data_IF_403898256528
#
_entry.id   IF_403898256528
#
_cell.length_a   1.000
_cell.length_b   1.000
_cell.length_c   1.000
_cell.angle_alpha   90.00
_cell.angle_beta   90.00
_cell.angle_gamma   90.00
#
_symmetry.space_group_name_H-M   'P 1'
#
loop_
_entity.id
_entity.type
_entity.pdbx_description
1 polymer ?
#
# COMPACT_ATOMS: atom_id res chain seq x y z
N UNK A 1 -10.94 13.53 15.66
CA UNK A 1 -11.95 12.74 14.86
C UNK A 1 -11.13 11.65 14.29
N UNK A 2 -12.45 10.46 14.79
CA UNK A 2 -12.05 9.02 14.64
C UNK A 2 -11.36 8.70 13.24
N UNK A 3 -10.09 8.01 12.65
CA UNK A 3 -10.24 8.03 11.55
C UNK A 3 -10.77 6.92 10.46
N UNK A 4 -12.00 6.22 12.00
CA UNK A 4 -12.87 5.30 10.76
C UNK A 4 -14.06 6.21 10.46
N UNK A 5 -14.10 7.71 10.31
CA UNK A 5 -15.43 8.89 10.06
C UNK A 5 -14.67 8.80 8.73
N UNK A 6 -13.86 9.00 8.66
CA UNK A 6 -13.01 9.55 6.89
C UNK A 6 -13.40 7.75 6.01
N UNK A 7 -13.84 6.97 6.08
CA UNK A 7 -13.88 6.02 5.66
C UNK A 7 -15.49 5.28 4.58
N UNK A 8 -16.11 6.23 5.52
CA UNK A 8 -17.48 5.17 5.71
C UNK A 8 -18.46 6.14 4.04
N UNK A 9 -18.04 5.95 3.21
CA UNK A 9 -18.67 5.97 1.90
C UNK A 9 -18.46 5.14 0.81
N UNK A 10 -19.81 4.67 0.40
CA UNK A 10 -20.08 3.48 -0.67
C UNK A 10 -19.74 1.93 -0.26
N UNK A 11 -20.39 1.79 1.02
CA UNK A 11 -20.82 0.31 1.48
C UNK A 11 -21.64 -0.84 0.66
N UNK A 12 -21.09 -1.61 -0.43
CA UNK A 12 -21.88 -2.54 -1.16
C UNK A 12 -22.59 -3.10 0.20
N UNK A 13 -24.47 -3.20 0.33
CA UNK A 13 -25.10 -3.79 1.12
C UNK A 13 -24.94 -5.04 0.82
N UNK A 14 -25.52 -5.41 -0.63
CA UNK A 14 -25.19 -6.81 -0.92
C UNK A 14 -23.88 -7.90 -0.62
N UNK A 15 -22.31 -6.71 -0.61
CA UNK A 15 -21.62 -7.80 -0.50
C UNK A 15 -21.33 -7.71 1.17
N UNK A 16 -21.49 -6.88 2.31
CA UNK A 16 -21.72 -7.04 3.50
C UNK A 16 -22.96 -8.21 4.10
N UNK A 17 -24.15 -8.54 3.51
CA UNK A 17 -24.90 -9.69 3.35
C UNK A 17 -23.76 -10.97 3.27
N UNK A 18 -23.12 -10.60 2.08
CA UNK A 18 -22.34 -12.32 1.46
C UNK A 18 -21.33 -12.51 2.44
N UNK A 19 -20.51 -11.56 2.94
CA UNK A 19 -19.72 -11.40 3.66
C UNK A 19 -20.25 -11.73 5.49
N UNK A 20 -21.20 -11.24 6.04
CA UNK A 20 -22.00 -11.76 6.91
C UNK A 20 -22.17 -13.39 6.84
N UNK A 21 -22.65 -13.85 5.91
CA UNK A 21 -23.34 -15.43 5.80
C UNK A 21 -21.50 -15.98 5.65
N UNK A 22 -20.62 -15.49 4.71
CA UNK A 22 -19.68 -15.97 4.68
C UNK A 22 -18.73 -16.40 6.43
N UNK A 23 -18.89 -15.25 7.36
CA UNK A 23 -18.74 -15.12 8.26
C UNK A 23 -19.22 -16.26 9.38
N UNK A 24 -20.38 -16.22 9.28
CA UNK A 24 -21.39 -17.20 9.53
C UNK A 24 -20.89 -18.55 9.72
N UNK A 25 -20.46 -19.21 8.68
CA UNK A 25 -19.80 -20.41 8.45
C UNK A 25 -18.25 -20.59 8.82
N UNK A 26 -17.78 -19.61 9.67
CA UNK A 26 -16.70 -19.28 9.95
C UNK A 26 -15.24 -18.75 9.57
N UNK A 27 -15.91 -18.88 7.77
CA UNK A 27 -14.64 -18.26 7.38
C UNK A 27 -14.02 -16.94 7.59
N UNK A 28 -12.84 -17.06 7.63
CA UNK A 28 -11.70 -15.80 7.78
C UNK A 28 -11.57 -14.77 6.41
N UNK A 29 -12.55 -13.35 7.25
CA UNK A 29 -12.50 -12.26 6.05
C UNK A 29 -11.32 -11.60 6.12
N UNK A 30 -10.69 -11.45 7.19
CA UNK A 30 -9.19 -10.69 7.80
C UNK A 30 -10.38 -9.58 8.77
N UNK A 31 -9.20 -8.56 9.01
CA UNK A 31 -9.62 -7.65 9.99
C UNK A 31 -9.69 -6.25 9.62
N UNK A 32 -10.75 -6.16 8.52
CA UNK A 32 -11.36 -5.14 7.55
C UNK A 32 -12.75 -4.51 8.28
N UNK A 33 -12.97 -3.20 7.72
CA UNK A 33 -14.21 -3.00 8.13
C UNK A 33 -14.52 -2.29 9.77
N UNK A 34 -15.40 -1.40 10.19
CA UNK A 34 -15.55 -0.42 11.63
C UNK A 34 -15.15 -1.43 12.73
N UNK A 35 -16.24 -2.87 12.30
CA UNK A 35 -15.80 -3.80 13.91
C UNK A 35 -14.64 -4.81 13.97
N UNK A 36 -13.45 -3.96 13.09
CA UNK A 36 -12.54 -5.68 12.63
C UNK A 36 -13.03 -6.70 12.11
N UNK A 37 -14.14 -7.29 11.79
CA UNK A 37 -14.50 -8.51 11.86
C UNK A 37 -14.72 -9.04 9.87
N UNK A 38 -14.14 -8.25 9.20
CA UNK A 38 -14.14 -8.63 7.67
C UNK A 38 -15.40 -8.24 6.74
N UNK A 39 -16.14 -7.16 8.04
CA UNK A 39 -17.39 -7.26 7.08
C UNK A 39 -17.37 -5.67 6.95
N UNK A 40 -16.93 -5.63 5.42
CA UNK A 40 -16.58 -4.19 4.96
C UNK A 40 -17.48 -3.18 3.49
N UNK A 41 -18.42 -4.20 3.43
CA UNK A 41 -18.69 -4.10 2.09
C UNK A 41 -17.80 -4.13 0.85
N UNK A 42 -16.59 -4.52 0.97
CA UNK A 42 -15.81 -4.19 -0.34
C UNK A 42 -15.40 -6.33 -0.49
N UNK A 43 -15.60 -6.26 -2.12
CA UNK A 43 -15.22 -7.92 -2.47
C UNK A 43 -13.92 -7.65 -2.96
N UNK A 44 -13.49 -8.00 -1.76
CA UNK A 44 -11.83 -8.29 -1.52
C UNK A 44 -11.48 -9.83 -1.96
N UNK A 45 -10.34 -10.51 -1.99
CA UNK A 45 -9.75 -11.32 -1.96
C UNK A 45 -10.14 -12.86 -1.31
N UNK A 46 -10.13 -11.81 0.57
CA UNK A 46 -10.70 -13.01 1.45
C UNK A 46 -12.43 -13.38 0.72
N UNK A 47 -12.77 -11.77 0.84
CA UNK A 47 -14.26 -12.72 0.61
C UNK A 47 -14.56 -13.74 -0.62
N UNK A 48 -13.92 -13.24 -1.75
CA UNK A 48 -13.59 -14.87 -2.92
C UNK A 48 -13.48 -15.93 -2.37
N UNK A 49 -12.05 -16.01 -1.25
CA UNK A 49 -11.13 -17.11 -1.20
C UNK A 49 -12.25 -17.43 0.00
N UNK A 50 -13.25 -17.22 0.60
CA UNK A 50 -14.46 -17.73 1.71
C UNK A 50 -15.16 -18.09 1.05
N UNK A 51 -16.00 -17.66 -0.28
CA UNK A 51 -16.62 -18.16 -1.13
C UNK A 51 -16.68 -19.07 -2.14
N UNK A 52 -15.07 -19.55 -2.58
CA UNK A 52 -14.84 -20.58 -2.94
C UNK A 52 -14.67 -22.00 -2.25
N UNK A 53 -14.57 -21.41 -0.67
CA UNK A 53 -15.13 -22.89 0.20
C UNK A 53 -16.53 -22.59 0.25
N UNK A 54 -17.62 -22.18 0.02
CA UNK A 54 -19.12 -22.40 0.50
C UNK A 54 -19.41 -22.22 -0.81
N UNK A 55 -19.84 -23.05 -1.17
CA UNK A 55 -20.77 -23.14 -2.64
C UNK A 55 -21.75 -22.80 -2.62
N UNK A 56 -22.56 -23.60 -1.72
CA UNK A 56 -24.46 -22.51 -1.66
C UNK A 56 -24.17 -21.20 -1.44
N UNK A 57 -23.75 -20.45 -0.78
CA UNK A 57 -23.16 -19.16 -0.63
C UNK A 57 -23.02 -18.49 -1.89
N UNK A 58 -21.91 -19.00 -2.24
CA UNK A 58 -21.19 -18.34 -3.89
C UNK A 58 -22.26 -18.53 -4.67
N UNK A 59 -23.31 -19.49 -5.34
CA UNK A 59 -24.12 -19.38 -5.75
C UNK A 59 -25.27 -18.64 -5.45
N UNK A 60 -25.52 -18.47 -4.12
CA UNK A 60 -26.72 -17.78 -4.19
C UNK A 60 -26.38 -16.08 -4.43
N UNK A 61 -24.93 -15.59 -3.82
CA UNK A 61 -24.34 -14.60 -4.49
C UNK A 61 -23.69 -14.02 -5.75
N UNK A 62 -23.63 -15.44 -6.59
CA UNK A 62 -23.54 -15.34 -7.87
C UNK A 62 -22.74 -13.85 -8.76
N UNK A 63 -24.33 -13.29 -8.53
CA UNK A 63 -23.97 -11.84 -9.39
C UNK A 63 -23.28 -10.86 -8.41
N UNK A 64 -23.37 -10.54 -7.37
CA UNK A 64 -22.19 -9.76 -6.42
C UNK A 64 -20.82 -10.52 -6.74
N UNK A 65 -21.28 -11.93 -7.05
CA UNK A 65 -19.34 -12.08 -7.18
C UNK A 65 -19.20 -11.99 -8.60
N UNK A 66 -19.85 -11.62 -9.56
CA UNK A 66 -19.60 -11.08 -10.85
C UNK A 66 -19.17 -9.99 -11.08
N UNK A 67 -19.63 -9.18 -10.13
CA UNK A 67 -19.92 -7.37 -10.13
C UNK A 67 -17.96 -6.61 -10.42
N UNK A 68 -17.51 -7.53 -9.86
CA UNK A 68 -15.93 -7.31 -10.10
C UNK A 68 -14.72 -7.95 -10.80
N UNK A 69 -15.36 -8.79 -11.90
CA UNK A 69 -14.33 -9.27 -12.36
C UNK A 69 -13.73 -8.58 -13.98
N UNK A 70 -12.99 -7.40 -13.10
CA UNK A 70 -12.05 -6.69 -13.63
C UNK A 70 -10.59 -7.27 -13.07
N UNK A 71 -10.45 -7.72 -12.63
CA UNK A 71 -9.20 -8.21 -11.78
C UNK A 71 -8.39 -9.53 -12.24
N UNK A 72 -8.47 -10.32 -12.96
CA UNK A 72 -7.57 -11.17 -13.57
C UNK A 72 -5.96 -11.10 -13.28
N UNK A 73 -5.55 -11.88 -12.61
CA UNK A 73 -3.86 -11.30 -11.98
C UNK A 73 -3.58 -11.79 -13.62
N UNK A 74 -2.56 -11.01 -13.53
CA UNK A 74 -1.31 -10.72 -14.90
C UNK A 74 -1.06 -9.22 -15.63
N UNK A 75 -1.79 -8.53 -14.99
CA UNK A 75 -1.38 -6.84 -15.94
C UNK A 75 -1.20 -5.86 -15.12
N UNK A 76 0.01 -5.57 -15.28
CA UNK A 76 0.43 -4.21 -14.68
C UNK A 76 -0.45 -3.35 -14.40
N UNK A 77 -0.94 -2.84 -13.34
CA UNK A 77 -2.15 -2.85 -12.50
C UNK A 77 -2.41 -1.08 -12.51
N UNK A 78 -2.72 -1.10 -14.49
CA UNK A 78 -3.65 0.36 -14.59
C UNK A 78 -4.69 0.30 -13.60
N UNK A 79 -5.30 -0.83 -13.10
CA UNK A 79 -6.72 -0.83 -12.78
C UNK A 79 -6.97 -0.43 -11.41
N UNK A 80 -6.11 -0.52 -10.51
CA UNK A 80 -6.08 0.05 -9.21
C UNK A 80 -5.83 1.67 -9.56
N UNK A 81 -5.52 2.96 -10.09
CA UNK A 81 -5.74 4.08 -10.82
C UNK A 81 -7.30 4.36 -11.27
N UNK A 82 -7.63 3.01 -12.15
CA UNK A 82 -8.97 3.34 -12.55
C UNK A 82 -9.91 3.37 -11.83
N UNK A 83 -9.84 2.55 -10.57
CA UNK A 83 -11.00 2.12 -9.29
C UNK A 83 -11.52 3.50 -8.76
N UNK A 84 -12.54 4.01 -8.92
CA UNK A 84 -13.02 5.52 -8.37
C UNK A 84 -12.80 5.26 -6.81
N UNK A 85 -12.88 4.23 -5.96
CA UNK A 85 -13.38 4.15 -4.59
C UNK A 85 -11.76 4.27 -4.07
N UNK A 86 -10.84 4.04 -5.12
CA UNK A 86 -9.00 3.74 -4.70
C UNK A 86 -8.94 5.46 -4.83
N UNK A 87 -9.08 6.37 -5.55
CA UNK A 87 -8.95 7.62 -6.03
C UNK A 87 -9.67 8.58 -4.83
N UNK A 88 -11.28 7.99 -4.85
CA UNK A 88 -11.99 8.85 -3.46
C UNK A 88 -10.85 8.72 -2.27
N UNK A 89 -10.74 7.60 -1.99
CA UNK A 89 -10.12 7.26 -0.95
C UNK A 89 -8.80 8.08 -0.83
N UNK A 90 -7.85 7.77 -1.87
CA UNK A 90 -5.90 8.46 -1.67
C UNK A 90 -6.67 9.82 -1.59
N UNK A 91 -7.56 11.09 -2.16
CA UNK A 91 -7.81 12.22 -1.51
C UNK A 91 -8.16 11.92 -0.21
N UNK A 92 -8.73 11.51 0.17
CA UNK A 92 -9.05 11.49 2.05
C UNK A 92 -7.66 11.57 2.41
N UNK A 93 -6.69 10.20 2.23
CA UNK A 93 -5.70 10.12 2.80
C UNK A 93 -4.82 11.10 2.65
N UNK A 94 -4.82 11.95 1.57
CA UNK A 94 -3.44 12.60 1.25
C UNK A 94 -4.08 13.91 1.91
N UNK A 95 -5.18 14.44 2.06
CA UNK A 95 -5.52 15.42 2.64
C UNK A 95 -5.62 15.31 4.50
N UNK A 96 -5.89 14.33 4.71
CA UNK A 96 -5.15 13.75 5.97
C UNK A 96 -4.09 13.59 6.71
N UNK A 97 -2.78 13.40 5.58
CA UNK A 97 -1.60 13.76 5.74
C UNK A 97 -1.11 15.07 5.50
N UNK A 98 -1.75 16.03 5.19
CA UNK A 98 -1.85 17.30 4.34
C UNK A 98 -0.61 17.42 3.09
N UNK A 99 -0.68 16.44 2.50
CA UNK A 99 0.23 15.94 1.19
C UNK A 99 -1.09 16.05 -0.03
N UNK A 100 -0.32 16.04 -1.11
CA UNK A 100 -0.90 15.70 -2.41
C UNK A 100 -1.11 14.06 -2.85
N UNK A 101 -2.09 13.90 -3.64
CA UNK A 101 -2.32 12.87 -3.85
C UNK A 101 -1.41 12.44 -4.68
N UNK A 102 -0.99 13.39 -5.42
CA UNK A 102 0.10 12.90 -7.08
C UNK A 102 1.24 12.14 -6.22
N UNK A 103 1.30 12.96 -4.98
CA UNK A 103 2.74 12.72 -4.15
C UNK A 103 2.62 11.24 -3.67
N UNK A 104 1.83 10.97 -2.89
CA UNK A 104 0.87 9.51 -3.08
C UNK A 104 1.48 8.56 -3.80
N UNK A 105 1.01 9.08 -4.71
CA UNK A 105 0.32 7.77 -6.09
C UNK A 105 2.08 8.09 -6.42
N UNK A 106 3.03 8.95 -6.38
CA UNK A 106 4.35 9.06 -7.00
C UNK A 106 5.27 8.07 -6.70
N UNK A 107 5.02 7.97 -5.03
CA UNK A 107 5.79 7.09 -3.89
C UNK A 107 5.09 5.55 -4.35
N UNK A 108 3.62 5.28 -4.82
CA UNK A 108 3.35 3.91 -4.81
C UNK A 108 3.74 3.70 -6.23
N UNK A 109 4.05 4.42 -7.22
CA UNK A 109 4.38 3.95 -8.11
C UNK A 109 5.59 3.26 -8.64
N UNK A 110 6.52 4.17 -7.79
CA UNK A 110 8.55 3.87 -7.74
C UNK A 110 7.92 2.53 -7.14
N UNK A 111 7.45 2.11 -5.88
CA UNK A 111 7.54 0.90 -4.70
C UNK A 111 7.13 0.03 -5.69
N UNK A 112 6.22 -0.01 -6.04
CA UNK A 112 4.85 -1.18 -6.63
C UNK A 112 4.48 -1.57 -8.17
N UNK A 113 4.54 0.21 -8.61
CA UNK A 113 4.12 0.01 -9.83
C UNK A 113 2.32 0.23 -9.79
N UNK A 114 2.39 0.75 -8.69
CA UNK A 114 0.64 0.75 -7.43
C UNK A 114 -0.34 -0.60 -7.67
N UNK A 115 0.62 -1.73 -7.87
CA UNK A 115 0.13 -3.21 -7.52
C UNK A 115 0.55 -3.43 -5.99
N UNK A 116 -0.66 -3.42 -5.55
CA UNK A 116 -1.00 -3.97 -3.88
C UNK A 116 -0.39 -5.01 -3.81
N UNK A 117 -0.75 -6.46 -4.98
CA UNK A 117 0.05 -7.26 -4.81
C UNK A 117 1.76 -7.47 -5.25
N UNK A 118 2.08 -6.49 -5.91
CA UNK A 118 3.64 -6.71 -5.67
C UNK A 118 4.59 -7.13 -4.80
N UNK A 119 5.46 -8.18 -4.64
CA UNK A 119 5.79 -8.84 -3.54
C UNK A 119 7.21 -9.41 -3.91
N UNK A 120 8.43 -8.67 -3.20
CA UNK A 120 9.82 -8.87 -3.66
C UNK A 120 10.41 -10.23 -2.30
N UNK A 121 11.46 -10.86 -3.02
CA UNK A 121 12.45 -11.62 -2.23
C UNK A 121 12.29 -11.41 -1.34
N UNK A 122 12.67 -10.02 -0.38
CA UNK A 122 12.92 -9.67 0.66
C UNK A 122 11.34 -9.74 1.52
N UNK A 123 10.21 -10.26 1.06
CA UNK A 123 9.12 -9.97 1.45
C UNK A 123 8.47 -9.14 1.34
N UNK A 124 8.89 -7.69 1.37
CA UNK A 124 8.17 -6.52 1.29
C UNK A 124 6.66 -6.78 0.52
N UNK A 125 6.01 -5.93 0.72
CA UNK A 125 4.83 -6.35 0.11
C UNK A 125 3.84 -5.07 -0.12
N UNK A 126 2.93 -4.90 -1.13
CA UNK A 126 2.09 -3.99 -1.73
C UNK A 126 2.17 -2.08 -1.60
N UNK A 127 1.33 -1.72 -1.82
CA UNK A 127 1.57 -0.37 -2.13
C UNK A 127 2.31 0.32 -2.09
N UNK A 128 3.46 0.68 -1.28
CA UNK A 128 4.98 0.99 -0.58
C UNK A 128 5.75 0.02 -0.12
N UNK A 129 5.13 -1.47 -0.65
CA UNK A 129 6.43 -2.30 -0.42
C UNK A 129 6.59 -2.44 1.49
N UNK A 130 5.34 -2.46 2.21
CA UNK A 130 5.53 -2.60 3.49
C UNK A 130 6.74 -3.88 3.91
N UNK A 131 7.72 -3.88 4.65
CA UNK A 131 8.31 -4.97 5.02
C UNK A 131 7.47 -5.51 5.87
N UNK A 132 8.15 -6.84 6.39
CA UNK A 132 7.15 -8.27 7.46
C UNK A 132 7.32 -7.21 9.11
N UNK A 133 8.33 -6.86 9.33
CA UNK A 133 8.43 -5.93 10.58
C UNK A 133 7.29 -4.93 10.31
N UNK A 134 7.25 -3.98 9.72
CA UNK A 134 6.44 -2.53 9.60
C UNK A 134 4.46 -2.95 9.62
N UNK A 135 4.79 -4.05 8.83
CA UNK A 135 3.45 -4.89 9.02
C UNK A 135 2.72 -4.97 10.06
N UNK A 136 3.56 -5.84 10.79
CA UNK A 136 3.70 -6.33 12.72
C UNK A 136 3.45 -5.10 13.65
N UNK A 137 4.09 -4.06 13.38
CA UNK A 137 4.11 -2.55 13.89
C UNK A 137 2.70 -1.90 13.25
N UNK A 138 2.36 -1.84 12.41
CA UNK A 138 0.82 -1.27 11.71
C UNK A 138 -0.13 -2.31 12.30
N UNK A 139 -0.14 -3.36 13.27
CA UNK A 139 -1.15 -4.02 13.26
C UNK A 139 -1.91 -5.28 12.31
N UNK A 140 -1.15 -5.79 11.02
CA UNK A 140 -1.23 -6.87 9.83
C UNK A 140 0.02 -7.65 9.82
N UNK A 141 -0.22 -8.43 8.99
CA UNK A 141 1.42 -9.31 8.12
C UNK A 141 1.42 -8.59 7.32
N UNK A 142 2.49 -9.37 6.39
CA UNK A 142 2.79 -9.30 5.00
C UNK A 142 2.01 -9.96 3.88
N UNK A 143 1.09 -11.51 4.21
CA UNK A 143 0.28 -12.64 3.45
C UNK A 143 -0.97 -11.01 3.63
N UNK A 144 -1.51 -10.65 4.68
CA UNK A 144 -2.98 -10.11 4.73
C UNK A 144 -2.92 -9.03 3.51
N UNK A 145 -1.64 -8.17 3.80
CA UNK A 145 -1.20 -7.30 2.95
C UNK A 145 -1.39 -7.63 1.50
N UNK A 146 -0.70 -8.71 1.36
CA UNK A 146 -0.93 -9.01 -0.56
C UNK A 146 -2.50 -9.81 -0.81
N UNK A 147 -3.06 -10.39 0.92
CA UNK A 147 -4.46 -10.61 0.28
C UNK A 147 -5.50 -9.36 -0.37
N UNK A 148 -5.53 -7.92 0.56
CA UNK A 148 -6.22 -6.54 0.21
C UNK A 148 -5.78 -6.25 -1.24
N UNK A 149 -7.03 -5.39 -1.93
CA UNK A 149 -6.98 -4.25 -2.60
C UNK A 149 -5.86 -3.33 -2.26
N UNK A 150 -6.36 -2.49 -3.52
CA UNK A 150 -5.28 -1.23 -3.07
C UNK A 150 -5.98 0.01 -2.42
N UNK A 151 -7.32 -0.18 -1.91
CA UNK A 151 -8.15 0.72 -1.40
C UNK A 151 -8.05 0.03 0.30
N UNK A 152 -8.52 -0.96 0.40
CA UNK A 152 -8.19 -1.70 1.34
C UNK A 152 -6.35 -1.35 1.82
N UNK A 153 -5.65 -1.44 1.29
CA UNK A 153 -3.99 -1.34 1.84
C UNK A 153 -3.80 0.77 1.88
N UNK A 154 -4.71 1.58 1.42
CA UNK A 154 -4.30 2.46 1.45
C UNK A 154 -4.67 3.07 3.11
N UNK A 155 -5.21 2.66 3.59
CA UNK A 155 -5.77 2.51 5.64
C UNK A 155 -4.37 2.42 6.27
N UNK A 156 -3.53 1.54 5.96
CA UNK A 156 -1.83 0.67 6.08
C UNK A 156 -1.18 2.04 5.47
N UNK A 157 -1.12 2.52 4.37
CA UNK A 157 -0.38 3.64 4.04
C UNK A 157 -0.60 5.10 4.73
N UNK A 158 -2.14 5.05 5.27
CA UNK A 158 -2.34 6.19 6.24
C UNK A 158 -1.19 6.20 7.37
N UNK A 159 -1.46 4.55 8.35
CA UNK A 159 -0.89 4.23 9.35
C UNK A 159 0.68 4.65 9.32
N UNK A 160 1.04 4.26 7.95
CA UNK A 160 2.25 4.16 7.60
C UNK A 160 3.56 5.65 7.85
N UNK A 161 2.66 6.53 7.31
CA UNK A 161 3.17 7.87 7.32
C UNK A 161 2.34 8.71 8.53
N UNK A 162 1.68 8.17 9.14
CA UNK A 162 1.58 9.02 10.63
C UNK A 162 2.59 8.28 11.23
N UNK A 163 2.58 7.38 11.39
CA UNK A 163 3.80 6.43 12.46
C UNK A 163 4.72 7.27 11.87
N UNK A 164 5.59 7.51 10.71
CA UNK A 164 6.74 8.05 10.23
C UNK A 164 7.00 9.82 10.73
N UNK A 165 5.60 10.11 11.05
CA UNK A 165 5.48 11.57 11.31
C UNK A 165 5.54 12.51 10.15
N UNK A 166 6.08 12.39 8.65
CA UNK A 166 6.12 13.02 7.77
C UNK A 166 4.92 13.14 7.03
N UNK A 167 3.52 13.94 8.04
CA UNK A 167 2.80 14.84 7.42
C UNK A 167 3.13 16.20 7.19
N UNK A 168 2.61 17.34 6.21
CA UNK A 168 3.06 18.16 5.34
C UNK A 168 4.14 18.06 4.60
N UNK A 169 4.62 17.18 4.19
CA UNK A 169 6.08 16.89 3.69
C UNK A 169 6.10 16.98 2.37
N UNK A 170 6.97 17.14 1.69
CA UNK A 170 7.41 16.65 -0.25
C UNK A 170 7.19 15.90 -0.39
N UNK A 171 7.00 15.42 -1.53
CA UNK A 171 7.24 14.07 -2.37
C UNK A 171 8.76 13.55 -2.13
N UNK A 172 9.72 14.39 -1.83
CA UNK A 172 11.14 13.86 -1.82
C UNK A 172 10.71 13.19 0.00
N UNK A 173 10.45 13.66 1.10
CA UNK A 173 9.92 13.39 2.25
C UNK A 173 9.22 12.16 2.24
N UNK A 174 7.73 12.19 1.81
CA UNK A 174 7.01 10.62 1.49
C UNK A 174 7.91 10.15 1.39
N UNK A 175 8.76 9.71 0.18
CA UNK A 175 9.73 8.84 -0.98
C UNK A 175 10.85 8.31 0.68
N UNK A 176 11.88 9.36 1.29
CA UNK A 176 13.11 8.74 2.09
C UNK A 176 11.84 8.46 3.47
N UNK A 177 10.96 8.39 3.89
CA UNK A 177 10.05 8.28 5.01
C UNK A 177 9.98 6.33 4.50
N UNK A 178 9.97 6.24 3.33
CA UNK A 178 9.78 4.54 2.78
C UNK A 178 11.11 4.15 2.76
N UNK A 179 11.96 4.94 1.85
CA UNK A 179 13.26 4.29 1.46
C UNK A 179 14.12 4.29 3.02
N UNK A 180 14.53 5.45 3.08
CA UNK A 180 15.21 5.22 4.34
C UNK A 180 14.82 6.43 5.40
N UNK A 181 14.20 6.37 6.70
CA UNK A 181 13.06 6.81 7.29
C UNK A 181 13.83 7.86 8.26
N UNK A 182 15.02 7.32 8.74
CA UNK A 182 16.45 7.82 9.51
C UNK A 182 16.73 9.77 8.86
N UNK A 183 16.49 9.43 7.57
CA UNK A 183 16.81 10.59 6.53
C UNK A 183 16.08 11.58 6.34
N UNK A 184 14.75 11.27 6.76
CA UNK A 184 13.58 11.69 6.90
C UNK A 184 14.13 13.67 7.04
N UNK A 185 13.72 14.77 5.98
CA UNK A 185 14.44 16.28 6.93
C UNK A 185 15.95 16.63 6.39
N UNK A 186 16.70 15.50 5.76
CA UNK A 186 17.96 15.85 6.21
C UNK A 186 18.39 16.42 4.66
N UNK A 187 19.51 17.32 4.69
CA UNK A 187 20.01 17.86 3.32
C UNK A 187 20.18 17.22 2.13
N UNK A 188 20.11 17.83 1.19
CA UNK A 188 20.20 16.96 -0.11
C UNK A 188 21.35 16.28 0.04
N UNK A 189 22.21 17.12 0.37
CA UNK A 189 23.94 16.76 -0.06
C UNK A 189 24.55 15.20 1.14
N UNK A 190 23.34 15.10 1.64
CA UNK A 190 23.92 14.09 2.71
C UNK A 190 24.19 12.82 2.10
N UNK A 191 25.42 12.27 2.24
CA UNK A 191 25.69 10.86 1.86
C UNK A 191 24.81 9.41 2.57
N UNK A 192 24.55 9.05 2.03
CA UNK A 192 23.97 7.64 2.49
C UNK A 192 24.21 6.37 2.04
N UNK A 193 25.25 6.45 1.06
CA UNK A 193 26.02 4.92 0.89
C UNK A 193 26.59 5.71 -0.16
N UNK A 194 28.03 4.84 -0.06
CA UNK A 194 29.34 4.85 -1.04
C UNK A 194 29.69 3.39 -1.65
N UNK A 195 30.34 4.25 -2.96
CA UNK A 195 30.99 2.43 -3.77
C UNK A 195 31.88 2.22 -3.44
N UNK A 196 32.74 1.03 -2.35
CA UNK A 196 33.53 0.12 -2.25
C UNK A 196 33.49 0.47 -0.92
N UNK A 197 32.98 1.56 -0.43
CA UNK A 197 32.67 1.57 1.78
C UNK A 197 32.52 0.07 1.86
N UNK A 198 32.84 -0.08 3.70
CA UNK A 198 32.91 -1.28 4.00
C UNK A 198 31.77 -0.71 4.61
N UNK A 199 31.38 -1.81 4.89
CA UNK A 199 29.97 -1.97 6.23
C UNK A 199 28.47 -1.67 5.44
N UNK A 200 27.90 -0.49 5.88
CA UNK A 200 26.31 -0.31 5.82
C UNK A 200 26.23 0.52 4.30
N UNK A 201 27.34 1.62 4.50
CA UNK A 201 27.92 2.33 3.09
C UNK A 201 27.74 1.76 2.14
N UNK A 202 28.44 0.74 2.47
CA UNK A 202 28.43 0.33 0.56
C UNK A 202 27.72 -0.66 0.30
N UNK A 203 27.19 -1.26 1.58
CA UNK A 203 25.69 -2.40 1.05
C UNK A 203 24.79 -1.80 0.48
N UNK A 204 24.44 -0.03 1.15
CA UNK A 204 23.65 0.18 0.82
C UNK A 204 23.43 1.16 -0.94
N UNK A 205 24.69 1.44 -0.93
CA UNK A 205 25.03 1.71 -2.17
C UNK A 205 25.05 0.69 -3.20
N UNK A 206 25.53 -0.72 -2.79
CA UNK A 206 25.53 -1.92 -4.10
C UNK A 206 24.19 -2.22 -3.94
N UNK A 207 22.96 -1.97 -3.29
CA UNK A 207 21.86 -1.97 -3.36
C UNK A 207 21.09 -1.12 -4.10
N UNK A 208 21.63 0.23 -4.55
CA UNK A 208 20.69 1.00 -4.71
C UNK A 208 21.57 2.06 -6.08
N UNK A 209 22.86 1.52 -6.23
CA UNK A 209 23.44 1.94 -7.07
C UNK A 209 22.45 2.40 -8.77
N UNK A 210 21.63 1.94 -8.72
CA UNK A 210 20.86 2.94 -9.97
C UNK A 210 20.43 4.26 -9.63
N UNK A 211 20.12 4.49 -8.75
CA UNK A 211 19.58 5.76 -7.89
C UNK A 211 21.14 6.81 -8.30
N UNK A 212 22.65 6.41 -8.13
CA UNK A 212 23.46 7.16 -8.63
C UNK A 212 23.39 7.45 -9.99
N UNK A 213 22.74 8.60 -10.63
CA UNK A 213 22.66 8.69 -11.94
C UNK A 213 23.81 9.73 -13.22
N UNK A 214 24.85 10.74 -11.54
CA UNK A 214 25.69 11.09 -11.95
C UNK A 214 27.03 10.02 -12.11
N UNK A 215 26.61 9.00 -11.77
CA UNK A 215 27.83 7.72 -11.37
C UNK A 215 29.19 8.34 -10.73
N UNK A 216 28.62 9.17 -9.98
CA UNK A 216 30.08 9.74 -8.94
C UNK A 216 30.63 8.64 -7.77
N UNK A 217 29.75 7.86 -7.50
CA UNK A 217 29.65 6.49 -6.94
C UNK A 217 29.15 6.98 -5.51
N UNK A 218 28.56 7.86 -5.11
CA UNK A 218 28.10 8.14 -4.24
C UNK A 218 26.42 8.40 -4.31
N UNK A 219 26.02 7.75 -3.28
CA UNK A 219 24.36 8.01 -2.94
C UNK A 219 24.09 8.84 -2.23
N UNK A 220 23.58 10.19 -2.50
CA UNK A 220 22.76 10.84 -1.57
C UNK A 220 21.59 11.01 -1.49
N UNK A 221 20.98 11.73 -0.56
CA UNK A 221 19.71 12.32 -0.15
C UNK A 221 18.48 12.76 -1.14
N UNK A 222 19.65 13.55 -2.26
CA UNK A 222 19.18 14.36 -3.10
C UNK A 222 19.05 13.62 -4.10
N UNK A 223 19.93 12.37 -4.35
CA UNK A 223 19.78 11.20 -5.68
C UNK A 223 18.55 10.71 -4.72
N UNK A 224 17.93 9.95 -4.52
CA UNK A 224 16.99 9.08 -3.64
C UNK A 224 15.47 9.74 -3.89
N UNK A 225 15.66 11.35 -3.07
CA UNK A 225 14.57 12.16 -3.75
C UNK A 225 14.34 12.47 -5.65
N UNK A 226 15.24 12.53 -5.76
CA UNK A 226 15.13 12.32 -7.61
C UNK A 226 14.71 11.31 -8.54
N UNK A 227 14.97 10.51 -7.28
CA UNK A 227 14.34 8.95 -8.54
C UNK A 227 12.87 9.28 -8.20
N UNK A 228 11.99 9.26 -7.36
CA UNK A 228 10.81 9.29 -7.23
C UNK A 228 10.36 10.69 -8.42
N UNK A 229 10.78 11.99 -8.48
CA UNK A 229 10.51 13.20 -9.36
C UNK A 229 9.93 12.94 -10.45
N UNK A 230 10.41 11.55 -11.24
CA UNK A 230 9.86 11.31 -12.57
C UNK A 230 8.62 10.85 -12.54
N UNK A 231 7.72 10.70 -11.51
CA UNK A 231 6.30 10.09 -11.13
C UNK A 231 5.49 11.18 -10.92
N UNK A 232 5.96 12.18 -10.95
CA UNK A 232 4.92 13.37 -10.00
C UNK A 232 4.45 14.11 -11.19
#
# INVERSE_FOLDING_TARGET
MKVYEIITESVDKDVMDLQRELKAKGENLGNFGPNKDGIDGRLGPYTRHAADHQPDIAAKYKDVLARSNSVDAQKIDTTTIQDPDFNKKLDKVASALGVKSSDLLAVMKQESGINPQARNPSGATGLIQFMPSTARQLGTTTDDLYQMDGVQQLDYVYKYFKMTGVGNGTLGDLYMAVFMPKYVGYPDDTVIGRNNDPGFSGKVYAQNKGLDRDRDGILTVGDAKQSVSRFA
#
